data_IF_202275279196
#
_entry.id   IF_202275279196
#
_cell.length_a   1.000
_cell.length_b   1.000
_cell.length_c   1.000
_cell.angle_alpha   90.00
_cell.angle_beta   90.00
_cell.angle_gamma   90.00
#
_symmetry.space_group_name_H-M   'P 1'
#
loop_
_entity.id
_entity.type
_entity.pdbx_description
1 polymer ?
#
# COMPACT_ATOMS: atom_id res chain seq x y z
N UNK A 1 -14.35 -18.21 9.91
CA UNK A 1 -13.54 -17.57 9.05
C UNK A 1 -12.16 -17.42 9.30
N UNK A 2 -10.93 -18.33 8.63
CA UNK A 2 -9.89 -16.98 8.89
C UNK A 2 -9.55 -16.04 8.68
N UNK A 3 -9.13 -14.94 8.88
CA UNK A 3 -8.99 -13.28 8.73
C UNK A 3 -7.64 -13.56 7.94
N UNK A 4 -7.71 -13.49 6.43
CA UNK A 4 -6.69 -13.82 6.06
C UNK A 4 -5.78 -12.23 5.77
N UNK A 5 -4.59 -12.20 7.07
CA UNK A 5 -3.93 -11.51 7.81
C UNK A 5 -3.04 -10.65 5.66
N UNK A 6 -3.65 -9.18 5.87
CA UNK A 6 -2.67 -8.70 4.72
C UNK A 6 -1.84 -8.24 5.02
N UNK A 7 -0.85 -8.18 3.92
CA UNK A 7 0.87 -8.24 4.44
C UNK A 7 1.08 -6.79 3.31
N UNK A 8 2.28 -6.06 3.62
CA UNK A 8 3.15 -5.80 2.75
C UNK A 8 4.35 -6.55 2.56
N UNK A 9 5.62 -6.43 1.69
CA UNK A 9 6.31 -7.04 1.60
C UNK A 9 7.07 -6.60 0.56
N UNK A 10 8.38 -6.34 0.48
CA UNK A 10 9.79 -6.24 -0.35
C UNK A 10 10.93 -7.33 -0.51
N UNK A 11 11.47 -7.63 -1.60
CA UNK A 11 12.56 -8.41 -1.83
C UNK A 11 13.68 -7.77 -2.46
N UNK A 12 14.78 -8.20 -1.06
CA UNK A 12 16.07 -7.72 -1.10
C UNK A 12 17.29 -8.62 -1.04
N UNK A 13 18.10 -8.75 -1.64
CA UNK A 13 19.46 -9.45 -0.80
C UNK A 13 19.33 -11.14 -1.22
N UNK A 14 18.33 -11.55 -1.85
CA UNK A 14 17.31 -12.81 -2.11
C UNK A 14 16.63 -13.40 -1.01
N UNK A 15 16.06 -12.36 -0.06
CA UNK A 15 15.32 -12.92 0.84
C UNK A 15 13.65 -11.50 0.55
N UNK A 16 12.89 -12.11 1.33
CA UNK A 16 11.68 -11.68 1.52
C UNK A 16 11.44 -11.30 2.45
N UNK A 17 11.48 -9.89 2.84
CA UNK A 17 10.75 -9.37 4.21
C UNK A 17 9.30 -8.69 4.01
N UNK A 18 8.86 -9.33 4.99
CA UNK A 18 7.34 -9.20 4.94
C UNK A 18 6.80 -8.39 6.49
N UNK A 19 5.99 -7.45 6.43
CA UNK A 19 5.13 -6.54 7.11
C UNK A 19 3.38 -6.95 7.58
N UNK A 20 2.88 -7.28 8.39
CA UNK A 20 1.58 -7.47 8.53
C UNK A 20 0.87 -6.20 8.72
N UNK A 21 -0.36 -5.55 7.59
CA UNK A 21 -0.82 -4.36 7.48
C UNK A 21 -1.41 -3.73 8.62
N UNK A 22 -2.00 -4.98 9.75
CA UNK A 22 -2.50 -4.39 10.72
C UNK A 22 -1.10 -3.62 11.92
N UNK A 23 -0.08 -4.09 12.15
CA UNK A 23 1.08 -3.30 12.50
C UNK A 23 1.37 -2.69 12.00
N UNK A 24 1.55 -2.42 10.69
CA UNK A 24 1.75 -1.29 10.21
C UNK A 24 0.96 0.42 10.57
N UNK A 25 -0.19 -0.27 10.66
CA UNK A 25 -1.23 0.95 10.89
C UNK A 25 -0.58 1.22 12.61
N UNK A 26 -0.63 0.57 13.43
CA UNK A 26 -0.15 0.67 14.78
C UNK A 26 1.31 1.67 14.81
N UNK A 27 2.11 1.67 13.84
CA UNK A 27 3.55 2.21 14.34
C UNK A 27 3.26 3.42 13.39
N UNK A 28 2.55 3.49 12.66
CA UNK A 28 2.12 4.65 11.83
C UNK A 28 0.99 6.02 12.44
N UNK A 29 0.75 5.37 13.38
CA UNK A 29 -1.13 6.12 13.84
C UNK A 29 -0.31 7.24 14.69
N UNK A 30 0.57 7.73 14.84
CA UNK A 30 1.14 8.94 15.63
C UNK A 30 2.00 9.50 14.84
N UNK A 31 2.70 8.92 13.59
CA UNK A 31 3.23 9.57 12.63
C UNK A 31 2.48 10.83 11.62
N UNK A 32 3.11 12.00 11.49
CA UNK A 32 2.76 13.47 11.01
C UNK A 32 2.10 13.04 9.80
N UNK A 33 1.14 13.46 9.95
CA UNK A 33 0.19 13.51 8.40
C UNK A 33 0.72 14.69 7.72
N UNK A 34 1.03 14.47 5.91
CA UNK A 34 1.07 15.51 5.38
C UNK A 34 0.35 15.51 4.18
N UNK A 35 0.01 16.24 3.35
CA UNK A 35 -0.15 15.62 1.86
C UNK A 35 0.62 15.89 1.08
N UNK A 36 0.96 14.61 -0.25
CA UNK A 36 1.26 14.19 -1.16
C UNK A 36 0.80 14.43 -2.32
N UNK A 37 1.23 14.99 -3.54
CA UNK A 37 0.67 14.98 -4.70
C UNK A 37 0.71 13.21 -5.46
N UNK A 38 -0.59 13.01 -5.46
CA UNK A 38 -1.04 11.99 -6.38
C UNK A 38 -0.38 11.48 -7.82
N UNK A 39 0.59 12.32 -8.24
CA UNK A 39 1.25 12.06 -9.57
C UNK A 39 2.76 11.98 -9.33
N UNK A 40 3.72 11.85 -7.84
CA UNK A 40 4.29 11.62 -7.08
C UNK A 40 4.63 9.75 -7.07
N UNK A 41 3.75 9.11 -6.90
CA UNK A 41 3.37 7.51 -6.46
C UNK A 41 3.37 6.72 -7.75
N UNK A 42 4.90 6.54 -7.88
CA UNK A 42 5.39 5.23 -8.62
C UNK A 42 4.72 4.00 -8.74
N UNK A 43 3.55 3.83 -7.93
CA UNK A 43 2.73 2.59 -7.56
C UNK A 43 2.08 2.61 -8.11
N UNK A 44 1.38 4.11 -9.37
CA UNK A 44 0.25 4.22 -10.01
C UNK A 44 0.80 3.74 -11.68
N UNK A 45 1.85 3.11 -12.20
CA UNK A 45 2.28 2.88 -12.92
C UNK A 45 2.92 1.14 -12.72
N UNK A 46 2.96 0.55 -11.51
CA UNK A 46 3.23 -1.05 -10.78
C UNK A 46 2.24 -2.02 -10.94
N UNK A 47 2.63 -3.12 -10.96
CA UNK A 47 1.12 -4.06 -10.60
C UNK A 47 2.32 -4.44 -9.23
N UNK A 48 1.13 -3.70 -7.87
CA UNK A 48 1.12 -4.02 -6.93
C UNK A 48 -0.18 -5.06 -6.41
N UNK A 49 -0.90 -5.82 -7.10
CA UNK A 49 -2.08 -5.97 -7.02
C UNK A 49 -2.63 -7.61 -7.50
N UNK A 50 -1.52 -8.40 -9.32
CA UNK A 50 -2.03 -9.37 -9.57
C UNK A 50 -0.66 -10.04 -9.63
N UNK A 51 0.38 -9.65 -9.35
CA UNK A 51 1.58 -10.37 -9.27
C UNK A 51 2.25 -10.11 -10.66
N UNK A 52 3.32 -10.49 -11.03
CA UNK A 52 4.26 -10.40 -12.19
C UNK A 52 3.79 -11.66 -12.86
N UNK A 53 3.75 -11.89 -14.21
CA UNK A 53 3.06 -12.41 -15.35
C UNK A 53 2.16 -13.37 -15.39
N UNK A 54 1.16 -12.31 -14.43
CA UNK A 54 -0.56 -12.85 -14.09
C UNK A 54 -1.34 -11.68 -15.08
N UNK A 55 -2.06 -12.59 -15.78
CA UNK A 55 -3.36 -11.71 -16.37
C UNK A 55 -4.68 -11.45 -15.99
N UNK A 56 -4.90 -10.07 -14.92
CA UNK A 56 -5.74 -10.39 -14.15
C UNK A 56 -7.24 -10.70 -15.41
N UNK A 57 -8.62 -11.26 -14.82
CA UNK A 57 -9.91 -11.40 -14.89
C UNK A 57 -10.57 -10.08 -14.90
N UNK A 58 -11.47 -10.08 -15.56
CA UNK A 58 -12.80 -8.68 -15.52
C UNK A 58 -13.31 -8.99 -14.25
N UNK A 59 -13.58 -10.09 -13.37
CA UNK A 59 -13.67 -10.13 -12.22
C UNK A 59 -12.59 -9.62 -10.87
N UNK A 60 -11.64 -10.05 -11.13
CA UNK A 60 -10.55 -9.61 -10.23
C UNK A 60 -10.53 -7.89 -10.33
N UNK A 61 -10.37 -7.44 -11.89
CA UNK A 61 -10.40 -6.06 -12.21
C UNK A 61 -11.79 -5.31 -10.85
N UNK A 62 -12.74 -5.93 -11.24
CA UNK A 62 -14.06 -5.69 -10.55
C UNK A 62 -14.01 -5.41 -9.00
N UNK A 63 -13.52 -6.67 -8.38
CA UNK A 63 -13.06 -6.41 -7.28
C UNK A 63 -12.45 -5.24 -6.73
N UNK A 64 -11.45 -5.24 -7.65
CA UNK A 64 -11.07 -3.94 -6.84
C UNK A 64 -11.15 -2.90 -7.09
N UNK A 65 -12.27 -2.24 -8.27
CA UNK A 65 -12.89 -1.47 -8.07
C UNK A 65 -13.66 -1.00 -7.09
N UNK A 66 -14.53 -2.57 -6.28
CA UNK A 66 -15.43 -2.36 -5.68
C UNK A 66 -14.38 -1.95 -4.22
N UNK A 67 -13.53 -2.40 -4.01
CA UNK A 67 -12.32 -2.14 -2.75
C UNK A 67 -12.16 -0.69 -2.73
N UNK A 68 -11.94 0.01 -4.07
CA UNK A 68 -11.50 1.08 -4.40
C UNK A 68 -12.80 2.17 -3.82
N UNK A 69 -13.61 2.03 -4.19
CA UNK A 69 -14.65 3.02 -3.87
C UNK A 69 -15.46 2.74 -2.67
N UNK A 70 -15.05 1.34 -1.78
CA UNK A 70 -15.18 1.21 0.06
C UNK A 70 -14.08 2.00 0.75
N UNK A 71 -13.02 2.28 0.00
CA UNK A 71 -12.32 2.89 1.28
C UNK A 71 -12.59 4.19 1.77
N UNK A 72 -12.61 4.47 3.04
CA UNK A 72 -12.12 5.88 3.48
C UNK A 72 -11.53 6.79 3.55
N UNK A 73 -11.62 7.63 2.55
CA UNK A 73 -10.36 8.88 2.24
C UNK A 73 -9.73 9.25 3.68
N UNK A 74 -10.45 9.74 4.67
CA UNK A 74 -9.79 9.80 5.76
C UNK A 74 -8.61 9.28 6.47
N UNK A 75 -8.38 8.21 6.13
CA UNK A 75 -7.37 7.68 6.50
C UNK A 75 -6.13 7.83 5.67
N UNK A 76 -4.86 8.14 5.94
CA UNK A 76 -3.60 8.32 5.18
C UNK A 76 -2.82 6.80 4.68
N UNK A 77 -2.32 7.13 3.38
CA UNK A 77 -1.79 5.89 2.55
C UNK A 77 -0.19 5.90 3.89
N UNK A 78 0.43 4.78 3.66
CA UNK A 78 2.00 4.84 4.65
C UNK A 78 2.68 4.92 3.67
N UNK A 79 4.08 5.33 3.93
CA UNK A 79 5.22 5.20 2.73
C UNK A 79 6.40 4.70 3.72
N UNK A 80 7.01 3.72 3.24
CA UNK A 80 8.50 3.52 4.12
C UNK A 80 8.94 4.92 3.82
N UNK A 81 10.53 4.24 4.37
CA UNK A 81 11.86 5.86 4.40
C UNK A 81 12.43 5.99 3.04
N UNK A 82 11.61 5.62 2.11
CA UNK A 82 12.37 6.44 1.24
C UNK A 82 11.17 6.81 -0.05
N UNK A 83 10.27 6.68 0.32
CA UNK A 83 8.73 7.51 0.12
C UNK A 83 7.80 6.49 -0.83
N UNK A 84 8.46 5.25 -1.24
CA UNK A 84 7.21 4.07 -1.92
C UNK A 84 6.25 3.69 -0.30
N UNK A 85 5.11 3.34 -1.51
CA UNK A 85 3.86 2.97 -0.77
C UNK A 85 3.91 1.27 -0.04
N UNK A 86 3.70 1.21 1.30
CA UNK A 86 4.07 0.29 1.85
C UNK A 86 2.41 -0.29 2.17
N UNK A 87 0.96 0.57 2.40
CA UNK A 87 -0.37 0.63 2.26
C UNK A 87 -1.12 1.61 1.66
N UNK A 88 -2.22 1.48 1.28
CA UNK A 88 -3.22 2.00 0.70
C UNK A 88 -3.13 2.26 -1.14
N UNK A 89 -3.19 1.59 -1.25
CA UNK A 89 -3.22 2.12 -2.76
C UNK A 89 -4.71 1.71 -3.55
N UNK A 90 -5.03 1.32 -2.88
CA UNK A 90 -7.03 1.10 -3.08
C UNK A 90 -7.26 3.18 -2.57
N UNK A 91 -6.26 3.50 -1.54
CA UNK A 91 -7.00 4.88 -1.10
C UNK A 91 -6.74 5.78 -2.19
N UNK A 92 -5.43 5.40 -2.72
CA UNK A 92 -4.53 6.35 -4.09
C UNK A 92 -5.37 6.20 -5.24
N UNK A 93 -5.62 5.15 -5.79
CA UNK A 93 -6.40 4.72 -6.48
C UNK A 93 -7.67 5.72 -6.51
N UNK A 94 -8.53 5.84 -5.58
CA UNK A 94 -9.18 6.46 -5.32
C UNK A 94 -9.59 8.22 -5.47
N UNK A 95 -8.01 8.35 -4.66
CA UNK A 95 -7.69 9.59 -4.58
C UNK A 95 -7.71 10.39 -7.01
N UNK A 96 -7.02 9.50 -7.21
CA UNK A 96 -6.95 9.79 -8.75
C UNK A 96 -8.14 9.10 -9.57
N UNK A 97 -8.89 8.21 -9.23
CA UNK A 97 -10.30 8.42 -9.67
C UNK A 97 -11.25 9.70 -9.90
N UNK A 98 -11.01 10.42 -8.50
CA UNK A 98 -11.71 11.05 -8.05
C UNK A 98 -11.21 12.66 -8.88
N UNK A 99 -9.84 12.70 -9.13
CA UNK A 99 -9.22 14.06 -9.83
C UNK A 99 -8.77 14.87 -8.69
N UNK A 100 -7.98 14.13 -7.63
CA UNK A 100 -7.47 14.71 -6.18
C UNK A 100 -6.15 15.14 -6.95
N UNK A 101 -5.72 16.70 -6.41
CA UNK A 101 -4.29 16.80 -6.37
C UNK A 101 -3.31 16.24 -5.16
N UNK A 102 -4.35 15.92 -4.53
CA UNK A 102 -3.10 15.26 -3.02
C UNK A 102 -3.76 14.12 -2.73
N UNK A 103 -2.98 13.07 -1.95
CA UNK A 103 -3.49 11.84 -0.80
C UNK A 103 -2.73 12.58 0.66
N UNK A 104 -3.94 12.29 1.58
CA UNK A 104 -2.72 12.02 2.88
C UNK A 104 -1.77 11.10 2.47
N UNK A 105 -0.61 11.05 3.23
CA UNK A 105 0.34 10.06 3.94
C UNK A 105 0.72 10.70 5.00
N UNK A 106 1.22 9.57 5.61
CA UNK A 106 2.54 9.59 6.56
C UNK A 106 3.86 8.65 6.36
N UNK A 107 5.19 8.96 6.62
CA UNK A 107 5.81 8.39 6.10
C UNK A 107 7.19 7.49 7.46
N UNK A 108 7.02 6.36 7.21
CA UNK A 108 8.36 6.48 8.30
C UNK A 108 9.49 6.85 7.87
N UNK A 109 10.67 7.29 9.43
CA UNK A 109 11.96 7.96 8.20
C UNK A 109 12.81 6.86 8.25
N UNK A 110 12.48 5.98 9.74
CA UNK A 110 13.31 4.55 9.64
C UNK A 110 12.50 3.81 9.22
N UNK A 111 12.87 2.57 8.42
CA UNK A 111 12.06 1.26 8.03
C UNK A 111 11.62 0.28 9.20
N UNK A 112 10.43 0.20 9.93
CA UNK A 112 10.14 -0.61 11.04
C UNK A 112 10.74 -2.07 10.76
N UNK A 113 10.83 -2.78 11.88
CA UNK A 113 11.53 -4.11 11.48
C UNK A 113 10.68 -5.17 10.99
N UNK A 114 10.87 -5.99 10.37
CA UNK A 114 10.00 -6.97 9.63
C UNK A 114 9.30 -8.14 10.59
N UNK A 115 7.83 -8.49 10.25
CA UNK A 115 7.71 -9.59 10.93
C UNK A 115 7.58 -10.68 11.00
N UNK A 116 8.01 -11.05 9.35
CA UNK A 116 9.01 -12.08 9.02
C UNK A 116 9.86 -12.04 7.83
N UNK A 117 10.98 -12.80 7.95
CA UNK A 117 11.84 -12.77 6.70
C UNK A 117 12.23 -13.96 6.39
N UNK A 118 11.92 -14.29 4.81
CA UNK A 118 12.12 -15.49 4.08
C UNK A 118 12.75 -15.50 2.94
N UNK A 119 13.43 -16.43 2.72
CA UNK A 119 14.41 -16.95 1.35
C UNK A 119 13.64 -17.03 0.43
N UNK A 120 14.27 -16.42 -0.90
CA UNK A 120 13.53 -16.74 -2.09
C UNK A 120 13.98 -18.12 -2.74
#
# INVERSE_FOLDING_TARGET
MRRTIQTHSTERDGKRYIWYTERLWELAKDLPVYDVDVDLFEELDRDCWFGEGRTPTIREVADHCRRINETDPRYPVILNDNGQLMDGGHRLARALLEGRKTVKAVRFEEMPEPDEIEAL
#
